data_IF_648586681321
#
_entry.id   IF_648586681321
#
_cell.length_a   1.000
_cell.length_b   1.000
_cell.length_c   1.000
_cell.angle_alpha   90.00
_cell.angle_beta   90.00
_cell.angle_gamma   90.00
#
_symmetry.space_group_name_H-M   'P 1'
#
loop_
_entity.id
_entity.type
_entity.pdbx_description
1 polymer ?
#
# COMPACT_ATOMS: atom_id res chain seq x y z
N UNK A 1 -22.42 22.02 9.58
CA UNK A 1 -21.79 22.69 8.26
C UNK A 1 -21.09 21.45 8.29
N UNK A 2 -21.29 20.48 6.89
CA UNK A 2 -20.64 19.07 7.08
C UNK A 2 -18.91 19.79 6.37
N UNK A 3 -17.95 18.78 7.57
CA UNK A 3 -16.57 18.90 7.11
C UNK A 3 -16.03 17.88 6.01
N UNK A 4 -15.87 18.35 5.16
CA UNK A 4 -16.32 17.08 3.60
C UNK A 4 -14.47 17.38 3.38
N UNK A 5 -13.92 18.20 3.79
CA UNK A 5 -12.41 18.59 3.29
C UNK A 5 -11.81 18.61 4.55
N UNK A 6 -11.78 17.66 5.40
CA UNK A 6 -10.40 17.13 6.43
C UNK A 6 -9.16 17.01 5.23
N UNK A 7 -8.61 18.11 4.82
CA UNK A 7 -7.70 18.36 4.35
C UNK A 7 -6.40 18.56 5.30
N UNK A 8 -5.77 17.48 4.90
CA UNK A 8 -4.48 17.29 6.05
C UNK A 8 -3.38 18.05 6.48
N UNK A 9 -4.29 18.79 7.56
CA UNK A 9 -3.77 19.91 8.01
C UNK A 9 -3.33 19.34 9.28
N UNK A 10 -2.22 20.32 10.41
CA UNK A 10 -2.02 19.44 11.45
C UNK A 10 -2.70 19.01 12.33
N UNK A 11 -2.35 17.82 12.67
CA UNK A 11 -2.89 17.29 13.77
C UNK A 11 -2.35 16.84 14.90
N UNK A 12 -2.69 17.55 16.02
CA UNK A 12 -1.92 16.79 17.65
C UNK A 12 -1.91 15.18 17.64
N UNK A 13 -1.09 14.61 17.53
CA UNK A 13 -1.18 13.19 17.53
C UNK A 13 -1.39 12.90 19.33
N UNK A 14 -2.17 13.36 19.88
CA UNK A 14 -1.73 12.92 21.61
C UNK A 14 -2.81 11.15 21.49
N UNK A 15 -1.67 10.15 21.54
CA UNK A 15 -1.74 8.83 21.64
C UNK A 15 -2.50 8.93 23.01
N UNK A 16 -3.86 8.64 23.15
CA UNK A 16 -4.51 7.81 24.21
C UNK A 16 -3.87 6.28 24.78
N UNK A 17 -3.98 5.80 25.56
CA UNK A 17 -3.66 4.47 25.92
C UNK A 17 -5.02 3.15 24.93
N UNK A 18 -6.23 3.74 24.67
CA UNK A 18 -7.23 3.44 23.85
C UNK A 18 -6.38 3.36 22.58
N UNK A 19 -5.71 4.67 22.06
CA UNK A 19 -5.77 4.35 20.43
C UNK A 19 -4.44 3.64 20.91
N UNK A 20 -3.45 3.92 21.62
CA UNK A 20 -2.33 2.51 21.54
C UNK A 20 -2.63 1.05 21.72
N UNK A 21 -3.43 0.71 22.03
CA UNK A 21 -4.34 -0.61 22.43
C UNK A 21 -4.43 -0.59 20.90
N UNK A 22 -5.72 0.06 20.03
CA UNK A 22 -6.19 -0.04 18.78
C UNK A 22 -5.22 -0.47 17.49
N UNK A 23 -3.92 0.74 17.32
CA UNK A 23 -2.47 0.38 17.29
C UNK A 23 -2.12 -1.04 17.03
N UNK A 24 -1.52 -1.85 18.26
CA UNK A 24 -1.37 -3.26 18.11
C UNK A 24 -2.29 -3.60 18.31
N UNK A 25 -3.39 -3.58 18.79
CA UNK A 25 -4.66 -4.88 18.25
C UNK A 25 -3.98 -4.84 16.69
N UNK A 26 -4.75 -3.61 15.96
CA UNK A 26 -4.39 -3.68 14.25
C UNK A 26 -3.11 -4.99 13.65
N UNK A 27 -2.34 -3.78 14.26
CA UNK A 27 -0.84 -4.73 13.88
C UNK A 27 -1.13 -6.51 13.81
N UNK A 28 -1.32 -6.87 15.42
CA UNK A 28 -1.84 -8.54 15.99
C UNK A 28 -2.61 -9.31 14.73
N UNK A 29 -3.79 -8.17 14.29
CA UNK A 29 -4.95 -8.97 12.77
C UNK A 29 -4.43 -8.79 11.92
N UNK A 30 -3.82 -7.86 11.46
CA UNK A 30 -2.96 -7.68 10.33
C UNK A 30 -1.77 -9.58 9.98
N UNK A 31 -1.15 -9.65 11.27
CA UNK A 31 0.14 -10.36 11.13
C UNK A 31 -0.68 -11.83 11.58
N UNK A 32 -1.78 -11.84 12.16
CA UNK A 32 -2.50 -13.32 12.18
C UNK A 32 -3.30 -13.33 10.67
N UNK A 33 -3.31 -12.67 9.93
CA UNK A 33 -4.22 -12.47 8.85
C UNK A 33 -2.98 -13.08 7.91
N UNK A 34 -1.90 -12.57 7.95
CA UNK A 34 -0.59 -12.98 7.11
C UNK A 34 -0.74 -14.70 7.11
N UNK A 35 -0.37 -15.15 8.72
CA UNK A 35 -0.42 -16.01 8.90
C UNK A 35 -1.77 -17.46 8.27
N UNK A 36 -2.58 -16.38 8.89
CA UNK A 36 -3.83 -17.59 8.22
C UNK A 36 -3.16 -17.67 6.27
N UNK A 37 -3.19 -16.94 5.87
CA UNK A 37 -2.74 -16.49 4.06
C UNK A 37 -1.40 -17.89 3.86
N UNK A 38 -0.87 -17.88 4.91
CA UNK A 38 0.47 -18.71 4.71
C UNK A 38 0.11 -20.04 4.74
N UNK A 39 -0.99 -20.34 5.83
CA UNK A 39 -1.67 -21.54 6.27
C UNK A 39 -1.92 -22.66 5.31
N UNK A 40 -3.10 -21.54 4.39
CA UNK A 40 -4.25 -21.68 3.32
C UNK A 40 -3.24 -21.89 2.22
N UNK A 41 -2.11 -21.03 1.95
CA UNK A 41 -0.93 -21.47 0.85
C UNK A 41 -0.14 -23.00 1.12
N UNK A 42 0.39 -23.09 1.89
CA UNK A 42 0.95 -24.33 2.19
C UNK A 42 -0.20 -25.54 2.41
N UNK A 43 -1.39 -25.18 2.18
CA UNK A 43 -2.15 -26.66 2.32
C UNK A 43 -2.15 -26.69 1.00
N UNK A 44 -2.47 -25.71 -0.26
CA UNK A 44 -2.84 -25.57 -1.82
C UNK A 44 -1.33 -26.24 -1.87
N UNK A 45 -0.09 -26.03 -1.72
CA UNK A 45 1.15 -26.10 -2.50
C UNK A 45 1.71 -27.62 -1.85
N UNK A 46 0.65 -28.26 -0.94
CA UNK A 46 1.02 -30.08 -0.33
C UNK A 46 0.06 -30.79 -1.04
N UNK A 47 -0.67 -30.34 -1.98
CA UNK A 47 -1.82 -30.93 -2.70
C UNK A 47 -1.09 -31.67 -3.73
N UNK A 48 -1.92 -32.75 -4.75
CA UNK A 48 -0.68 -33.35 -5.30
C UNK A 48 -1.21 -32.80 -6.85
N UNK A 49 -0.39 -31.97 -7.32
CA UNK A 49 -0.27 -31.34 -8.74
C UNK A 49 -0.67 -32.19 -10.18
N UNK A 50 -0.96 -33.61 -9.96
CA UNK A 50 -2.18 -34.39 -10.91
C UNK A 50 -1.07 -34.96 -12.08
N UNK A 51 -1.41 -35.45 -13.12
CA UNK A 51 -0.40 -36.27 -13.97
C UNK A 51 0.17 -35.31 -14.29
N UNK A 52 1.57 -35.38 -15.21
CA UNK A 52 2.93 -35.03 -15.83
C UNK A 52 1.49 -34.16 -17.08
N UNK A 53 0.33 -34.53 -18.06
CA UNK A 53 -0.23 -33.61 -18.53
C UNK A 53 -0.70 -32.32 -17.78
N UNK A 54 -1.08 -32.16 -17.00
CA UNK A 54 -1.80 -30.76 -15.81
C UNK A 54 -0.69 -30.32 -15.64
N UNK A 55 0.52 -30.90 -14.85
CA UNK A 55 1.88 -30.21 -14.44
C UNK A 55 2.07 -29.61 -16.25
N UNK A 56 1.98 -30.12 -17.50
CA UNK A 56 2.61 -29.16 -18.29
C UNK A 56 1.79 -27.91 -18.95
N UNK A 57 0.32 -28.44 -18.63
CA UNK A 57 -0.76 -26.84 -18.86
C UNK A 57 -0.15 -26.48 -17.72
N UNK A 58 -0.38 -26.33 -16.71
CA UNK A 58 -0.29 -25.56 -15.50
C UNK A 58 0.91 -24.60 -15.47
N UNK A 59 2.17 -25.12 -15.70
CA UNK A 59 3.17 -23.75 -16.25
C UNK A 59 3.15 -23.18 -17.49
N UNK A 60 2.51 -23.92 -18.93
CA UNK A 60 1.88 -22.55 -20.07
C UNK A 60 0.87 -21.83 -19.37
N UNK A 61 -0.04 -21.82 -18.58
CA UNK A 61 -0.85 -21.13 -17.63
C UNK A 61 0.07 -19.97 -17.37
N UNK A 62 0.64 -20.75 -16.39
CA UNK A 62 1.77 -19.78 -14.98
C UNK A 62 2.35 -18.87 -16.01
N UNK A 63 3.07 -19.10 -17.27
CA UNK A 63 4.02 -18.36 -17.68
C UNK A 63 3.02 -17.09 -18.83
N UNK A 64 1.91 -17.64 -19.16
CA UNK A 64 0.70 -16.78 -19.58
C UNK A 64 0.59 -15.55 -19.10
N UNK A 65 0.15 -15.98 -17.49
CA UNK A 65 -0.37 -14.92 -16.37
C UNK A 65 0.75 -14.34 -16.10
N UNK A 66 1.91 -14.95 -16.15
CA UNK A 66 3.07 -13.92 -15.65
C UNK A 66 3.27 -12.78 -16.63
N UNK A 67 3.22 -13.10 -17.99
CA UNK A 67 3.85 -12.41 -18.95
C UNK A 67 2.50 -11.03 -19.03
N UNK A 68 1.35 -11.66 -18.53
CA UNK A 68 0.37 -10.66 -18.42
C UNK A 68 0.67 -9.42 -17.27
N UNK A 69 0.68 -10.42 -16.17
CA UNK A 69 0.58 -9.22 -15.15
C UNK A 69 2.12 -8.45 -15.33
N UNK A 70 3.26 -8.76 -16.21
CA UNK A 70 4.58 -8.16 -15.90
C UNK A 70 4.37 -6.88 -17.12
N UNK A 71 3.35 -6.95 -17.83
CA UNK A 71 2.59 -6.06 -19.10
C UNK A 71 2.06 -4.51 -18.38
N UNK A 72 0.82 -5.60 -17.22
CA UNK A 72 0.39 -4.58 -16.30
C UNK A 72 0.84 -3.46 -15.69
N UNK A 73 1.73 -4.38 -14.96
CA UNK A 73 2.74 -4.09 -13.82
C UNK A 73 3.93 -2.56 -14.79
N UNK A 74 4.64 -3.09 -15.69
CA UNK A 74 4.63 -1.82 -16.77
C UNK A 74 3.98 -0.97 -16.76
N UNK A 75 2.83 -0.77 -16.93
CA UNK A 75 1.73 0.13 -17.55
C UNK A 75 1.56 0.97 -16.38
N UNK A 76 1.17 0.53 -15.20
CA UNK A 76 0.98 1.00 -14.22
C UNK A 76 2.11 1.59 -13.63
N UNK A 77 3.04 1.54 -13.61
CA UNK A 77 4.64 2.10 -13.63
C UNK A 77 4.98 3.51 -14.14
N UNK A 78 4.08 3.24 -15.75
CA UNK A 78 4.18 4.55 -16.75
C UNK A 78 3.07 5.40 -16.14
N UNK A 79 1.78 5.05 -15.76
CA UNK A 79 1.25 6.28 -15.17
C UNK A 79 1.52 6.57 -13.68
N UNK A 80 2.28 5.69 -12.31
CA UNK A 80 2.60 5.91 -11.24
C UNK A 80 3.69 6.81 -10.96
N UNK A 81 4.81 7.13 -11.70
CA UNK A 81 5.77 7.81 -12.08
C UNK A 81 5.46 9.33 -12.09
N UNK A 82 4.68 10.06 -13.34
CA UNK A 82 4.48 11.12 -13.20
C UNK A 82 3.12 11.34 -12.03
N UNK A 83 2.22 10.51 -11.71
CA UNK A 83 1.26 10.89 -10.26
C UNK A 83 2.02 11.14 -9.47
N UNK A 84 3.12 10.08 -8.95
CA UNK A 84 4.22 10.80 -7.57
C UNK A 84 4.37 12.25 -7.60
N UNK A 85 5.06 12.87 -9.36
CA UNK A 85 5.74 14.12 -9.42
C UNK A 85 4.20 14.90 -9.03
N UNK A 86 3.62 15.05 -9.38
CA UNK A 86 2.15 15.27 -9.50
C UNK A 86 1.58 15.86 -7.69
N UNK A 87 1.38 14.35 -6.85
CA UNK A 87 1.83 14.31 -5.90
C UNK A 87 2.74 15.08 -5.02
N UNK A 88 3.88 15.18 -5.30
CA UNK A 88 5.10 16.03 -4.78
C UNK A 88 4.56 17.65 -5.09
N UNK A 89 4.60 17.59 -6.57
CA UNK A 89 4.43 19.08 -6.40
C UNK A 89 3.23 19.94 -6.08
N UNK A 90 2.10 19.09 -5.97
CA UNK A 90 0.39 19.84 -5.08
C UNK A 90 0.40 19.46 -3.85
N UNK A 91 2.18 18.99 -3.39
CA UNK A 91 2.11 19.39 -1.62
C UNK A 91 1.67 20.81 -1.15
N UNK A 92 1.46 20.74 -0.13
CA UNK A 92 1.74 22.50 0.73
C UNK A 92 2.13 22.13 1.92
N UNK A 93 2.99 23.46 2.43
CA UNK A 93 3.59 23.59 3.67
C UNK A 93 2.22 23.16 4.28
N UNK A 94 2.80 22.64 5.68
CA UNK A 94 1.06 22.18 6.94
C UNK A 94 1.71 23.17 8.15
N UNK A 95 0.62 24.04 7.99
CA UNK A 95 0.52 25.29 9.43
C UNK A 95 -0.46 24.38 10.81
N UNK A 96 0.65 24.59 11.74
CA UNK A 96 -0.21 24.59 12.96
C UNK A 96 -1.38 25.28 13.07
N UNK A 97 -2.25 25.38 14.17
CA UNK A 97 -3.36 26.49 14.59
C UNK A 97 -3.30 27.52 14.82
N UNK A 98 -1.75 27.82 15.32
CA UNK A 98 -0.72 29.35 15.50
C UNK A 98 -0.77 29.78 14.43
N UNK A 99 0.01 29.23 12.66
CA UNK A 99 0.52 29.97 12.24
C UNK A 99 1.81 29.06 11.95
N UNK A 100 2.24 28.72 13.11
CA UNK A 100 3.32 28.38 12.74
C UNK A 100 3.96 27.05 11.62
N UNK A 101 4.85 27.19 10.84
CA UNK A 101 4.92 25.75 9.91
C UNK A 101 5.07 24.30 10.59
N UNK A 102 4.69 23.79 10.91
CA UNK A 102 4.92 22.45 10.89
C UNK A 102 5.70 21.44 10.17
N UNK A 103 5.86 21.61 9.22
CA UNK A 103 6.33 20.90 8.11
C UNK A 103 6.46 21.77 6.78
N UNK A 104 7.44 22.32 6.14
CA UNK A 104 7.88 22.73 5.07
C UNK A 104 7.30 21.95 3.75
N UNK A 105 7.05 22.67 2.59
CA UNK A 105 7.00 22.18 1.38
C UNK A 105 7.22 20.96 1.00
N UNK A 106 8.81 21.10 1.17
CA UNK A 106 9.70 19.88 0.89
C UNK A 106 9.13 18.29 1.66
N UNK A 107 9.40 18.75 3.03
CA UNK A 107 9.35 17.54 4.02
C UNK A 107 7.79 17.42 3.44
N UNK A 108 6.59 17.38 3.75
CA UNK A 108 5.57 17.70 3.05
C UNK A 108 5.59 16.72 2.04
N UNK A 109 5.87 17.01 1.02
CA UNK A 109 5.89 16.54 -0.23
C UNK A 109 6.61 15.04 -0.38
N UNK A 110 7.81 15.21 0.32
CA UNK A 110 8.53 13.72 0.14
C UNK A 110 7.75 12.66 1.21
N UNK A 111 7.16 13.26 2.48
CA UNK A 111 6.51 11.80 2.97
C UNK A 111 5.47 12.12 2.36
N UNK A 112 4.44 12.65 1.50
CA UNK A 112 3.19 12.32 0.71
C UNK A 112 3.51 11.15 0.01
N UNK A 113 4.43 12.13 -1.13
CA UNK A 113 5.35 10.90 -1.98
C UNK A 113 5.50 9.60 -1.85
N UNK A 114 6.14 9.45 -0.42
CA UNK A 114 6.54 8.01 -0.04
C UNK A 114 5.70 7.36 0.01
N UNK A 115 4.63 8.08 1.29
CA UNK A 115 3.49 7.21 1.31
C UNK A 115 2.42 6.69 0.18
N UNK A 116 2.56 7.50 -1.45
CA UNK A 116 1.98 7.39 -2.36
C UNK A 116 2.43 5.80 -2.60
N UNK A 117 4.03 5.92 -3.12
CA UNK A 117 4.77 5.29 -3.50
C UNK A 117 4.72 3.57 -2.60
N UNK A 118 4.93 3.55 -1.09
CA UNK A 118 4.39 2.50 -0.61
C UNK A 118 3.20 1.95 -0.52
N UNK A 119 2.21 2.71 -0.91
CA UNK A 119 0.78 1.88 -1.05
C UNK A 119 0.68 1.85 -2.69
N UNK A 120 1.10 2.12 -3.45
CA UNK A 120 1.35 1.73 -4.74
C UNK A 120 1.80 0.01 -4.99
N UNK A 121 3.66 -0.19 -4.38
CA UNK A 121 3.90 -1.02 -4.43
C UNK A 121 2.95 -1.98 -3.33
N UNK A 122 2.17 -1.66 -2.11
CA UNK A 122 1.87 -2.80 -1.29
C UNK A 122 0.70 -3.14 -1.95
N UNK A 123 -0.12 -2.41 -3.36
CA UNK A 123 -1.29 -2.47 -3.66
C UNK A 123 -1.61 -3.89 -5.14
N UNK A 124 0.50 -4.29 -5.02
CA UNK A 124 0.89 -5.02 -5.85
C UNK A 124 0.89 -4.28 -7.26
N UNK A 125 1.18 -3.15 -7.50
CA UNK A 125 2.22 -2.74 -8.69
C UNK A 125 3.19 -2.95 -9.20
#
# INVERSE_FOLDING_TARGET
MYQLASEGGYQPFNLSGADTALLVISLLVALVGLGVGALLMQGVLKADDGTAEMKRIAVAIQEGAMAYITRQFRTIGMIVVPLALVVFFTSTEILKDDGEVALGFFSSGLFRTLAFLAGGLASGA
#
